data_IF_929680633452
#
_entry.id   IF_929680633452
#
_cell.length_a   1.000
_cell.length_b   1.000
_cell.length_c   1.000
_cell.angle_alpha   90.00
_cell.angle_beta   90.00
_cell.angle_gamma   90.00
#
_symmetry.space_group_name_H-M   'P 1'
#
loop_
_entity.id
_entity.type
_entity.pdbx_description
1 polymer ?
#
# COMPACT_ATOMS: atom_id res chain seq x y z
N UNK A 1 22.16 -20.87 45.53
CA UNK A 1 22.51 -19.48 46.18
C UNK A 1 24.02 -18.78 45.76
N UNK A 2 24.17 -18.03 44.44
CA UNK A 2 25.47 -17.69 44.86
C UNK A 2 25.64 -17.56 43.05
N UNK A 3 25.63 -16.17 42.51
CA UNK A 3 26.57 -15.19 41.80
C UNK A 3 26.68 -15.37 40.11
N UNK A 4 26.21 -15.00 38.79
CA UNK A 4 26.98 -14.44 38.19
C UNK A 4 28.22 -14.02 38.10
N UNK A 5 29.24 -14.18 37.09
CA UNK A 5 30.14 -13.64 36.25
C UNK A 5 29.92 -14.18 35.04
N UNK A 6 30.59 -12.63 33.85
CA UNK A 6 29.95 -13.08 32.31
C UNK A 6 31.69 -13.12 32.08
N UNK A 7 32.00 -14.03 31.34
CA UNK A 7 33.13 -13.63 30.41
C UNK A 7 33.21 -14.20 28.82
N UNK A 8 33.98 -13.19 28.43
CA UNK A 8 34.06 -13.43 26.65
C UNK A 8 34.86 -13.80 26.24
N UNK A 9 34.49 -14.09 25.29
CA UNK A 9 35.95 -14.78 23.97
C UNK A 9 35.86 -16.44 24.14
N UNK A 10 35.42 -17.07 22.73
CA UNK A 10 36.52 -17.27 21.71
C UNK A 10 36.08 -17.97 20.15
N UNK A 11 36.43 -17.21 18.94
CA UNK A 11 36.51 -18.59 18.11
C UNK A 11 34.88 -19.23 17.45
N UNK A 12 35.53 -19.05 16.01
CA UNK A 12 36.44 -19.10 14.91
C UNK A 12 35.76 -18.69 13.37
N UNK A 13 36.40 -18.02 12.78
CA UNK A 13 35.90 -17.70 11.13
C UNK A 13 36.94 -19.10 11.02
N UNK A 14 35.91 -20.50 10.86
CA UNK A 14 36.38 -21.38 9.55
C UNK A 14 35.22 -20.99 8.25
N UNK A 15 36.30 -20.80 7.35
CA UNK A 15 35.99 -20.29 5.94
C UNK A 15 36.50 -22.04 5.46
N UNK A 16 35.04 -22.85 5.02
CA UNK A 16 35.28 -24.17 4.62
C UNK A 16 34.22 -23.77 3.18
N UNK A 17 34.94 -23.70 2.24
CA UNK A 17 34.30 -23.66 0.85
C UNK A 17 33.91 -24.94 0.68
N UNK A 18 32.25 -24.74 0.79
CA UNK A 18 31.32 -25.82 0.08
C UNK A 18 29.82 -25.09 -0.58
N UNK A 19 30.54 -25.64 -2.05
CA UNK A 19 29.07 -24.84 -2.82
C UNK A 19 28.04 -25.85 -2.66
N UNK A 20 27.07 -25.25 -2.18
CA UNK A 20 25.73 -25.00 -2.26
C UNK A 20 24.93 -24.31 -2.36
N UNK A 21 23.95 -23.98 -2.93
CA UNK A 21 23.35 -22.43 -3.11
C UNK A 21 22.23 -22.74 -2.02
N UNK A 22 22.51 -21.98 -0.51
CA UNK A 22 21.12 -21.51 0.19
C UNK A 22 20.39 -21.25 -0.69
N UNK A 23 18.98 -21.49 -0.89
CA UNK A 23 17.98 -20.95 -1.30
C UNK A 23 17.71 -20.16 -0.04
N UNK A 24 17.80 -18.65 -0.28
CA UNK A 24 17.74 -18.01 1.25
C UNK A 24 16.12 -18.22 1.36
N UNK A 25 15.27 -18.51 2.00
CA UNK A 25 14.22 -18.34 3.01
C UNK A 25 14.07 -17.25 3.80
N UNK A 26 13.68 -16.24 3.16
CA UNK A 26 13.50 -14.77 3.51
C UNK A 26 12.23 -14.70 4.42
N UNK A 27 12.23 -14.45 6.02
CA UNK A 27 11.32 -14.05 6.75
C UNK A 27 10.07 -12.99 6.23
N UNK A 28 8.89 -13.54 6.40
CA UNK A 28 7.69 -12.44 5.93
C UNK A 28 8.14 -10.94 6.51
N UNK A 29 8.74 -10.62 7.95
CA UNK A 29 9.37 -9.60 8.37
C UNK A 29 10.61 -8.92 7.38
N UNK A 30 11.28 -9.66 6.40
CA UNK A 30 12.60 -9.55 5.66
C UNK A 30 11.44 -8.83 4.83
N UNK A 31 11.09 -9.55 3.91
CA UNK A 31 10.12 -9.52 2.94
C UNK A 31 9.78 -8.30 3.05
N UNK A 32 9.11 -7.60 3.69
CA UNK A 32 7.76 -6.86 4.00
C UNK A 32 8.62 -5.76 4.26
N UNK A 33 10.06 -5.73 5.01
CA UNK A 33 10.99 -4.32 5.00
C UNK A 33 11.64 -4.69 2.81
N UNK A 34 12.58 -5.34 2.76
CA UNK A 34 12.77 -5.37 1.47
C UNK A 34 11.36 -4.75 0.57
N UNK A 35 10.08 -5.49 0.89
CA UNK A 35 8.78 -4.49 0.06
C UNK A 35 8.65 -3.23 0.35
N UNK A 36 9.36 -2.47 1.29
CA UNK A 36 8.79 -1.67 1.71
C UNK A 36 9.26 -0.20 1.12
N UNK A 37 8.63 0.43 0.42
CA UNK A 37 9.14 2.02 0.14
C UNK A 37 8.69 3.01 1.13
N UNK A 38 9.82 3.62 1.76
CA UNK A 38 9.17 5.05 2.58
C UNK A 38 8.41 6.31 1.32
N UNK A 39 7.52 6.72 2.00
CA UNK A 39 6.67 7.77 1.22
C UNK A 39 7.43 9.24 1.22
N UNK A 40 7.76 9.85 0.43
CA UNK A 40 8.72 11.04 0.35
C UNK A 40 7.70 12.24 0.74
N UNK A 41 6.75 11.90 2.06
CA UNK A 41 6.44 13.16 2.45
C UNK A 41 7.25 14.37 2.47
N UNK A 42 6.71 15.55 2.37
CA UNK A 42 7.48 17.18 2.52
C UNK A 42 8.38 16.91 1.60
N UNK A 43 8.66 16.26 0.09
CA UNK A 43 9.62 16.47 -1.02
C UNK A 43 8.34 16.51 -2.15
N UNK A 44 8.53 17.53 -3.00
CA UNK A 44 8.33 18.02 -3.64
C UNK A 44 6.62 17.44 -4.31
N UNK A 45 5.93 18.04 -3.29
CA UNK A 45 4.41 18.03 -3.48
C UNK A 45 3.65 17.11 -2.95
N UNK A 46 4.44 15.80 -2.74
CA UNK A 46 3.62 14.67 -1.89
C UNK A 46 2.98 15.19 -0.85
N UNK A 47 1.63 14.72 -0.86
CA UNK A 47 0.76 14.94 0.61
C UNK A 47 -0.11 13.79 0.82
N UNK A 48 0.66 12.70 1.67
CA UNK A 48 0.04 11.23 1.87
C UNK A 48 -1.08 11.49 2.80
N UNK A 49 -1.08 12.91 4.26
CA UNK A 49 -2.16 12.82 4.71
C UNK A 49 -3.59 12.71 3.96
N UNK A 50 -3.88 13.20 2.92
CA UNK A 50 -4.45 12.79 1.70
C UNK A 50 -5.06 11.74 1.09
N UNK A 51 -5.95 10.86 1.48
CA UNK A 51 -6.06 9.46 0.81
C UNK A 51 -7.08 9.89 0.01
N UNK A 52 -7.47 10.39 -0.70
CA UNK A 52 -8.40 10.27 -2.13
C UNK A 52 -9.61 9.45 -2.43
N UNK A 53 -10.53 9.53 -3.22
CA UNK A 53 -10.80 8.44 -3.82
C UNK A 53 -11.69 9.12 -5.24
N UNK A 54 -11.71 7.52 -5.70
CA UNK A 54 -12.12 7.43 -7.39
C UNK A 54 -13.70 6.55 -7.72
N UNK A 55 -14.67 7.18 -8.04
CA UNK A 55 -15.62 6.03 -8.16
C UNK A 55 -15.09 4.74 -8.99
N UNK A 56 -15.58 3.56 -8.88
CA UNK A 56 -15.68 2.19 -9.33
C UNK A 56 -15.54 2.62 -10.80
N UNK A 57 -17.35 3.10 -10.82
CA UNK A 57 -17.83 3.63 -12.35
C UNK A 57 -16.67 4.32 -13.43
N UNK A 58 -15.32 4.86 -13.12
CA UNK A 58 -14.47 5.40 -13.82
C UNK A 58 -13.67 4.85 -14.39
N UNK A 59 -13.00 3.59 -14.41
CA UNK A 59 -12.87 2.06 -14.33
C UNK A 59 -14.08 1.42 -15.88
N UNK A 60 -13.89 2.37 -17.08
CA UNK A 60 -14.69 1.79 -18.23
C UNK A 60 -13.96 0.81 -19.68
N UNK A 61 -12.56 0.65 -19.03
CA UNK A 61 -12.15 -0.02 -20.18
C UNK A 61 -12.77 -1.80 -19.76
N UNK A 62 -13.31 -2.19 -20.30
CA UNK A 62 -13.58 -3.98 -20.11
C UNK A 62 -12.59 -4.92 -20.38
N UNK A 63 -11.94 -4.52 -21.60
CA UNK A 63 -10.44 -5.29 -21.61
C UNK A 63 -9.39 -5.03 -20.44
N UNK A 64 -9.56 -4.25 -19.93
CA UNK A 64 -8.20 -3.81 -18.69
C UNK A 64 -8.71 -4.94 -17.69
N UNK A 65 -7.22 -4.76 -16.85
CA UNK A 65 -7.00 -6.43 -16.00
C UNK A 65 -7.94 -5.36 -14.61
N UNK A 66 -7.74 -3.94 -14.54
CA UNK A 66 -8.86 -3.31 -13.74
C UNK A 66 -9.85 -3.54 -13.38
N UNK A 67 -10.46 -3.42 -15.12
CA UNK A 67 -12.01 -3.78 -14.93
C UNK A 67 -12.48 -4.65 -14.60
N UNK A 68 -11.36 -6.00 -14.74
CA UNK A 68 -11.58 -7.71 -14.95
C UNK A 68 -11.59 -7.38 -13.31
N UNK A 69 -10.69 -7.20 -12.82
CA UNK A 69 -10.86 -7.10 -11.07
C UNK A 69 -11.72 -6.79 -10.16
N UNK A 70 -12.25 -5.39 -10.74
CA UNK A 70 -13.05 -4.83 -10.06
C UNK A 70 -14.48 -4.88 -10.14
N UNK A 71 -14.68 -5.48 -11.11
CA UNK A 71 -15.81 -6.19 -12.06
C UNK A 71 -15.78 -8.07 -11.65
N UNK A 72 -14.83 -8.51 -11.01
CA UNK A 72 -14.56 -10.03 -11.29
C UNK A 72 -15.75 -10.57 -10.43
N UNK A 73 -16.90 -9.77 -9.41
CA UNK A 73 -17.65 -10.74 -8.73
C UNK A 73 -17.23 -11.03 -7.21
N UNK A 74 -16.01 -10.72 -7.26
CA UNK A 74 -14.68 -11.21 -5.81
C UNK A 74 -14.85 -9.76 -4.90
N UNK A 75 -14.83 -8.45 -5.76
CA UNK A 75 -15.18 -7.17 -4.85
C UNK A 75 -16.30 -7.27 -4.65
N UNK A 76 -16.37 -6.12 -3.38
CA UNK A 76 -17.77 -5.62 -3.08
C UNK A 76 -17.53 -4.66 -2.16
N UNK A 77 -19.08 -3.94 -2.14
CA UNK A 77 -19.03 -2.25 -1.27
C UNK A 77 -19.23 -2.83 0.06
N UNK A 78 -18.34 -2.32 1.02
CA UNK A 78 -18.50 -2.31 2.06
C UNK A 78 -19.83 -1.02 2.74
N UNK A 79 -20.40 -0.70 3.75
CA UNK A 79 -21.03 -0.06 4.50
C UNK A 79 -20.66 1.35 4.68
N UNK A 80 -19.30 1.92 4.42
CA UNK A 80 -18.72 3.28 3.96
C UNK A 80 -18.83 3.61 2.80
N UNK A 81 -19.23 2.25 1.57
CA UNK A 81 -18.93 2.82 0.11
C UNK A 81 -17.83 2.49 -0.24
N UNK A 82 -17.20 1.93 0.35
CA UNK A 82 -15.41 1.61 -0.42
C UNK A 82 -15.69 -0.02 -0.49
N UNK A 83 -14.86 0.13 -2.26
CA UNK A 83 -14.79 -1.37 -2.46
C UNK A 83 -13.43 -2.15 -1.86
N UNK A 84 -13.95 -3.32 -1.87
CA UNK A 84 -12.84 -3.88 -1.30
C UNK A 84 -12.68 -5.37 -1.90
N UNK A 85 -11.99 -6.26 -1.55
CA UNK A 85 -11.57 -7.46 -2.06
C UNK A 85 -10.63 -8.57 -0.76
N UNK A 86 -11.40 -9.42 -0.63
CA UNK A 86 -10.46 -10.12 0.62
C UNK A 86 -10.48 -9.91 1.94
N UNK A 87 -11.36 -9.00 2.05
CA UNK A 87 -11.22 -8.00 3.06
C UNK A 87 -10.45 -6.52 3.25
N UNK A 88 -9.50 -6.53 1.98
CA UNK A 88 -8.82 -5.06 1.65
C UNK A 88 -9.53 -4.12 1.02
N UNK A 89 -8.92 -3.08 0.98
CA UNK A 89 -9.52 -1.56 0.61
C UNK A 89 -8.91 -1.78 -0.88
N UNK A 90 -9.77 -1.59 -1.95
CA UNK A 90 -9.37 -1.40 -3.48
C UNK A 90 -8.85 -0.18 -3.55
N UNK A 91 -7.12 0.35 -4.05
CA UNK A 91 -6.97 1.41 -4.36
C UNK A 91 -6.58 1.49 -5.71
N UNK A 92 -6.56 2.82 -6.00
CA UNK A 92 -5.53 3.50 -7.17
C UNK A 92 -4.41 3.43 -6.62
N UNK A 93 -3.26 3.20 -7.26
CA UNK A 93 -1.54 3.32 -6.85
C UNK A 93 -0.72 4.02 -8.47
N UNK A 94 0.08 4.25 -7.96
CA UNK A 94 1.18 5.16 -8.72
C UNK A 94 1.80 3.66 -9.17
N UNK A 95 2.70 3.38 -10.28
CA UNK A 95 3.04 1.96 -10.87
C UNK A 95 4.55 2.08 -10.27
N UNK A 96 5.04 3.38 -9.86
CA UNK A 96 6.35 3.19 -8.64
C UNK A 96 6.41 2.51 -7.36
N UNK A 97 5.11 1.49 -7.48
CA UNK A 97 5.04 0.93 -5.90
C UNK A 97 4.52 -0.65 -6.51
N UNK A 98 4.14 -0.70 -7.62
CA UNK A 98 3.36 -1.95 -8.13
C UNK A 98 3.09 -1.75 -9.95
N UNK A 99 3.16 -2.69 -10.72
CA UNK A 99 2.60 -2.52 -12.09
C UNK A 99 1.68 -3.41 -12.18
N UNK A 100 0.77 -4.42 -10.79
CA UNK A 100 -0.04 -5.43 -10.93
C UNK A 100 -0.86 -5.10 -10.81
N UNK A 101 -2.51 -5.22 -11.24
CA UNK A 101 -3.46 -5.41 -10.55
C UNK A 101 -3.72 -6.57 -9.59
N UNK A 102 -4.33 -6.47 -8.34
CA UNK A 102 -4.61 -7.53 -7.46
C UNK A 102 -3.46 -7.51 -6.29
N UNK A 103 -2.48 -6.70 -6.36
CA UNK A 103 -0.98 -7.13 -5.65
C UNK A 103 -1.36 -6.54 -4.36
N UNK A 104 -1.13 -7.13 -3.14
CA UNK A 104 -1.38 -6.46 -1.85
C UNK A 104 -1.01 -5.52 -1.31
N UNK A 105 -1.38 -4.73 -1.02
CA UNK A 105 -0.57 -2.98 -0.50
C UNK A 105 -1.00 -3.48 0.82
N UNK A 106 0.16 -2.37 1.49
CA UNK A 106 -0.03 -2.36 3.27
C UNK A 106 0.73 -0.47 2.99
N UNK A 107 -0.44 0.02 3.58
CA UNK A 107 -0.25 1.52 3.70
C UNK A 107 0.05 1.55 5.58
N UNK A 108 1.22 1.73 5.66
CA UNK A 108 1.90 2.18 6.80
C UNK A 108 1.68 3.79 7.65
N UNK A 109 0.81 4.03 8.40
CA UNK A 109 -0.05 5.80 8.88
C UNK A 109 1.42 6.17 9.83
N UNK A 110 1.78 6.83 10.20
CA UNK A 110 2.52 7.38 11.25
C UNK A 110 2.50 7.54 12.49
N UNK A 111 0.99 6.80 12.67
CA UNK A 111 0.34 6.79 14.22
C UNK A 111 1.35 4.63 14.40
N UNK A 112 1.93 4.21 13.22
CA UNK A 112 1.75 2.89 13.28
C UNK A 112 1.11 2.16 12.72
N UNK A 113 -0.85 2.56 12.65
CA UNK A 113 -1.84 2.00 11.97
C UNK A 113 -1.45 1.07 10.47
N UNK A 114 -2.42 0.07 10.79
CA UNK A 114 -1.95 -0.27 9.27
C UNK A 114 -3.43 -0.36 8.67
N UNK A 115 -3.47 0.29 7.04
CA UNK A 115 -4.29 -0.01 6.34
C UNK A 115 -4.10 -0.97 5.53
N UNK A 116 -4.57 -1.94 5.26
CA UNK A 116 -4.77 -3.39 4.27
C UNK A 116 -5.30 -3.17 2.66
N UNK A 117 -4.84 -2.78 1.50
CA UNK A 117 -5.09 -2.84 0.58
C UNK A 117 -5.35 -3.66 -0.39
N UNK A 118 -5.20 -3.71 -1.49
CA UNK A 118 -4.83 -4.35 -2.35
C UNK A 118 -4.99 -3.54 -4.21
N UNK A 119 -4.35 -3.25 -4.69
CA UNK A 119 -4.14 -2.60 -6.20
C UNK A 119 -5.63 -2.83 -7.21
N UNK A 120 -6.83 -1.88 -7.59
CA UNK A 120 -7.53 -2.25 -8.30
C UNK A 120 -7.29 -1.39 -9.27
N UNK A 121 -6.56 -0.09 -9.14
CA UNK A 121 -6.29 0.40 -10.29
C UNK A 121 -4.89 0.89 -10.27
N UNK A 122 -4.27 1.16 -11.43
CA UNK A 122 -3.06 1.92 -11.41
C UNK A 122 -3.11 3.21 -12.06
N UNK A 123 -2.36 4.44 -11.02
CA UNK A 123 -2.59 5.98 -11.95
C UNK A 123 -1.57 6.09 -12.76
N UNK A 124 -1.98 6.37 -13.99
CA UNK A 124 -1.29 6.58 -15.38
C UNK A 124 0.25 7.50 -15.08
N UNK A 125 0.80 6.67 -15.49
CA UNK A 125 2.41 7.76 -15.24
C UNK A 125 2.22 9.54 -15.42
N UNK A 126 1.50 9.19 -16.46
CA UNK A 126 1.02 11.44 -16.58
C UNK A 126 0.76 11.92 -15.91
N UNK A 127 -0.16 11.49 -14.37
CA UNK A 127 -0.87 12.05 -13.68
C UNK A 127 0.04 11.83 -12.41
N UNK A 128 1.38 11.18 -12.47
CA UNK A 128 2.35 10.88 -11.50
C UNK A 128 3.36 11.65 -11.48
N UNK A 129 4.08 11.73 -9.74
CA UNK A 129 5.22 12.36 -10.06
C UNK A 129 6.38 11.61 -11.07
N UNK A 130 7.47 12.17 -11.29
CA UNK A 130 9.14 11.81 -11.71
C UNK A 130 8.90 9.90 -11.78
N UNK A 131 8.79 9.76 -10.00
CA UNK A 131 9.25 8.57 -9.68
C UNK A 131 7.43 7.46 -9.56
N UNK A 132 6.61 7.88 -10.39
CA UNK A 132 5.41 7.50 -10.79
C UNK A 132 4.64 7.34 -9.08
N UNK A 133 5.03 7.55 -7.79
CA UNK A 133 4.28 7.11 -6.94
C UNK A 133 3.37 8.03 -6.05
N UNK A 134 3.04 9.52 -6.63
CA UNK A 134 2.04 10.15 -5.84
C UNK A 134 1.13 11.28 -7.02
N UNK A 135 0.44 11.31 -6.97
CA UNK A 135 -0.28 12.28 -7.82
C UNK A 135 0.09 13.41 -7.92
N UNK A 136 0.35 14.23 -9.16
CA UNK A 136 1.11 15.84 -9.05
C UNK A 136 -0.37 16.68 -9.00
N UNK A 137 -1.50 16.66 -9.19
CA UNK A 137 -2.00 17.69 -8.82
C UNK A 137 -2.17 17.66 -7.54
N UNK A 138 -2.61 16.54 -6.37
CA UNK A 138 -3.09 16.69 -5.61
C UNK A 138 -1.95 16.21 -4.14
N UNK A 139 -0.74 15.70 -4.42
CA UNK A 139 -0.04 15.08 -3.83
C UNK A 139 -0.92 13.66 -3.43
N UNK A 140 -1.32 13.05 -3.45
CA UNK A 140 -1.78 12.08 -3.07
C UNK A 140 -1.39 10.44 -3.30
N UNK A 141 -1.19 9.72 -2.62
CA UNK A 141 -0.52 8.54 -2.85
C UNK A 141 -1.06 7.52 -3.06
N UNK A 142 -2.60 7.24 -2.57
CA UNK A 142 -2.99 6.48 -2.71
C UNK A 142 -4.99 7.14 -2.80
N UNK A 143 -5.59 6.45 -3.80
CA UNK A 143 -6.98 6.75 -4.23
C UNK A 143 -7.76 6.11 -3.87
N UNK A 144 -8.68 5.86 -3.33
CA UNK A 144 -9.36 4.95 -2.25
C UNK A 144 -10.70 4.23 -3.59
N UNK A 145 -10.67 3.03 -3.93
CA UNK A 145 -11.95 2.90 -5.18
C UNK A 145 -13.50 3.15 -4.11
N UNK A 146 -14.27 3.44 -4.33
CA UNK A 146 -15.41 3.53 -4.29
C UNK A 146 -16.86 3.45 -4.97
N UNK A 147 -17.97 2.97 -4.70
CA UNK A 147 -18.90 3.02 -5.30
C UNK A 147 -19.87 4.12 -4.88
N UNK A 148 -20.09 5.06 -5.81
CA UNK A 148 -20.81 6.18 -6.01
C UNK A 148 -22.23 6.20 -5.47
N UNK A 149 -23.12 5.23 -5.69
CA UNK A 149 -24.07 4.36 -5.11
C UNK A 149 -24.58 4.75 -3.43
N UNK A 150 -22.98 4.18 -2.58
CA UNK A 150 -23.29 3.99 -1.40
C UNK A 150 -22.42 4.92 -0.27
N UNK A 151 -20.95 5.36 -1.32
CA UNK A 151 -20.18 6.65 -0.95
C UNK A 151 -21.07 8.09 -0.77
N UNK A 152 -21.14 8.56 0.47
CA UNK A 152 -21.70 9.81 0.42
C UNK A 152 -20.15 10.94 0.98
N UNK A 153 -19.84 11.46 -0.55
CA UNK A 153 -18.66 12.25 -0.64
C UNK A 153 -19.22 13.54 -0.04
N UNK A 154 -21.09 13.54 0.29
CA UNK A 154 -21.17 15.29 0.63
C UNK A 154 -20.93 15.49 2.35
N UNK A 155 -21.01 14.19 2.81
CA UNK A 155 -20.60 13.61 4.14
C UNK A 155 -19.42 14.50 5.05
N UNK A 156 -18.38 15.08 4.27
CA UNK A 156 -17.03 15.69 4.85
C UNK A 156 -17.24 16.92 3.46
N UNK A 157 -17.29 16.71 2.16
CA UNK A 157 -16.77 17.91 1.26
C UNK A 157 -15.15 17.75 0.77
N UNK A 158 -14.54 17.11 1.64
CA UNK A 158 -12.98 17.24 1.22
C UNK A 158 -12.44 16.28 0.39
N UNK A 159 -12.96 15.71 -0.71
CA UNK A 159 -12.40 14.86 -1.79
C UNK A 159 -11.63 13.95 -0.87
N UNK A 160 -11.34 13.83 -0.01
CA UNK A 160 -10.97 12.56 0.48
C UNK A 160 -12.22 11.14 1.40
N UNK A 161 -10.93 10.54 1.98
CA UNK A 161 -12.13 8.99 2.74
C UNK A 161 -11.35 8.97 4.25
N UNK A 162 -10.48 10.15 4.30
CA UNK A 162 -9.47 10.48 6.06
C UNK A 162 -10.61 11.03 7.34
N UNK A 163 -12.27 11.16 6.53
CA UNK A 163 -13.46 10.85 7.88
C UNK A 163 -13.64 9.27 8.35
N UNK A 164 -13.20 8.28 7.59
CA UNK A 164 -13.32 6.81 7.82
C UNK A 164 -12.52 7.05 9.34
N UNK A 165 -12.74 6.13 9.91
CA UNK A 165 -12.11 6.16 11.29
C UNK A 165 -10.62 4.95 10.72
N UNK A 166 -9.75 5.42 11.35
CA UNK A 166 -8.30 4.41 10.77
C UNK A 166 -7.84 5.35 9.26
N UNK A 167 -8.61 6.04 8.95
CA UNK A 167 -7.82 6.44 7.83
C UNK A 167 -6.93 8.02 8.19
N UNK A 168 -6.49 8.21 8.93
CA UNK A 168 -6.56 9.92 9.67
C UNK A 168 -4.69 9.87 9.25
N UNK A 169 -4.17 10.99 9.47
CA UNK A 169 -3.01 10.72 9.58
C UNK A 169 -1.71 10.75 7.83
N UNK A 170 -0.83 10.79 7.92
CA UNK A 170 0.27 10.60 6.74
C UNK A 170 0.28 9.23 6.62
N UNK A 171 0.56 8.78 5.48
CA UNK A 171 1.29 7.51 5.22
C UNK A 171 2.76 7.39 4.66
N UNK A 172 3.37 6.82 5.73
CA UNK A 172 4.90 6.72 6.30
C UNK A 172 5.82 5.82 4.85
N UNK A 173 4.76 5.12 4.76
CA UNK A 173 5.75 3.86 4.27
C UNK A 173 4.45 2.52 3.57
N UNK A 174 4.96 2.45 2.02
CA UNK A 174 4.04 1.45 1.73
C UNK A 174 4.68 0.02 1.27
N UNK A 175 4.30 -0.69 1.51
CA UNK A 175 4.55 -2.29 1.52
C UNK A 175 3.83 -2.77 0.57
N UNK A 176 4.57 -3.39 -0.25
CA UNK A 176 3.91 -4.55 -1.69
C UNK A 176 4.03 -5.66 -1.28
N UNK A 177 3.24 -6.52 -1.28
CA UNK A 177 3.15 -8.21 -1.11
C UNK A 177 2.67 -9.29 -1.87
#
# INVERSE_FOLDING_TARGET
>A
MGKVLVAALVLSLTFSAQTHAEELVLTEAELCEMSSVNVPNHLEGCVSAKKTYMYCSAVTDETSDQYKFLYSGYCYTDPNGLIKYNNRYCIAIGTGYTKNIGDRVTLVLEDGSIVRCVVGALKAPVHTDSSNRYDVADGSVAEFIVDKKVFNSVKDGSGTVNFIDGMEGEIIKVVTL
#
